data_IF_658288655635
#
_entry.id   IF_658288655635
#
_cell.length_a   1.000
_cell.length_b   1.000
_cell.length_c   1.000
_cell.angle_alpha   90.00
_cell.angle_beta   90.00
_cell.angle_gamma   90.00
#
_symmetry.space_group_name_H-M   'P 1'
#
loop_
_entity.id
_entity.type
_entity.pdbx_description
1 polymer ?
#
# COMPACT_ATOMS: atom_id res chain seq x y z
N UNK A 1 28.83 -32.06 -36.79
CA UNK A 1 27.51 -32.18 -36.35
C UNK A 1 27.30 -31.47 -34.79
N UNK A 2 27.73 -31.85 -33.42
CA UNK A 2 27.74 -31.25 -32.17
C UNK A 2 27.56 -29.82 -32.37
N UNK A 3 29.08 -28.84 -33.30
CA UNK A 3 29.15 -27.37 -33.19
C UNK A 3 28.34 -26.87 -34.26
N UNK A 4 27.76 -27.51 -35.02
CA UNK A 4 26.58 -26.97 -36.09
C UNK A 4 25.33 -26.91 -35.10
N UNK A 5 24.97 -27.99 -34.07
CA UNK A 5 23.84 -28.00 -33.65
C UNK A 5 24.37 -26.92 -32.06
N UNK A 6 25.11 -26.83 -31.65
CA UNK A 6 25.35 -25.60 -30.55
C UNK A 6 25.37 -24.25 -30.96
N UNK A 7 25.84 -24.28 -32.20
CA UNK A 7 25.51 -22.74 -32.71
C UNK A 7 23.85 -22.61 -33.16
N UNK A 8 23.20 -23.40 -33.75
CA UNK A 8 21.70 -22.93 -34.13
C UNK A 8 20.85 -22.90 -32.89
N UNK A 9 21.04 -23.72 -31.87
CA UNK A 9 20.71 -23.36 -30.71
C UNK A 9 21.22 -22.28 -29.81
N UNK A 10 22.08 -22.01 -30.18
CA UNK A 10 22.13 -19.90 -29.50
C UNK A 10 21.40 -19.39 -30.28
N UNK A 11 21.30 -19.50 -31.89
CA UNK A 11 20.82 -18.46 -32.57
C UNK A 11 19.37 -18.40 -32.47
N UNK A 12 18.80 -20.24 -31.97
CA UNK A 12 17.78 -19.80 -31.60
C UNK A 12 16.81 -19.40 -30.52
N UNK A 13 17.62 -19.69 -29.64
CA UNK A 13 17.53 -19.22 -28.36
C UNK A 13 17.72 -17.40 -27.84
N UNK A 14 18.56 -17.08 -28.51
CA UNK A 14 19.12 -15.57 -28.96
C UNK A 14 17.66 -14.86 -29.76
N UNK A 15 17.31 -15.70 -30.62
CA UNK A 15 16.26 -14.61 -31.43
C UNK A 15 14.83 -15.06 -30.75
N UNK A 16 14.54 -16.70 -30.24
CA UNK A 16 13.45 -16.44 -28.96
C UNK A 16 13.55 -15.47 -27.60
N UNK A 17 14.79 -15.12 -27.29
CA UNK A 17 14.39 -14.13 -26.37
C UNK A 17 14.57 -12.93 -26.68
N UNK A 18 15.40 -12.43 -27.98
CA UNK A 18 14.86 -11.22 -28.08
C UNK A 18 13.64 -10.89 -28.79
N UNK A 19 12.99 -11.80 -29.34
CA UNK A 19 11.26 -11.39 -29.82
C UNK A 19 10.40 -12.00 -28.62
N UNK A 20 11.02 -12.47 -27.33
CA UNK A 20 10.03 -12.09 -26.27
C UNK A 20 10.30 -10.70 -25.72
N UNK A 21 11.49 -10.21 -25.49
CA UNK A 21 11.95 -9.00 -25.10
C UNK A 21 11.25 -7.74 -26.08
N UNK A 22 11.28 -8.26 -27.18
CA UNK A 22 11.18 -7.03 -28.41
C UNK A 22 9.14 -7.36 -28.21
N UNK A 23 8.33 -8.27 -28.17
CA UNK A 23 7.47 -8.62 -27.67
C UNK A 23 6.71 -7.36 -26.23
N UNK A 24 7.66 -7.70 -25.09
CA UNK A 24 7.39 -7.25 -24.08
C UNK A 24 7.75 -5.33 -24.18
N UNK A 25 8.26 -5.38 -24.74
CA UNK A 25 8.62 -3.85 -25.60
C UNK A 25 8.26 -3.09 -26.19
N UNK A 26 7.29 -3.83 -27.28
CA UNK A 26 6.19 -3.46 -28.06
C UNK A 26 4.88 -3.53 -27.90
N UNK A 27 4.32 -4.15 -26.38
CA UNK A 27 3.63 -3.31 -25.24
C UNK A 27 4.26 -2.07 -25.00
N UNK A 28 4.87 -1.24 -25.80
CA UNK A 28 5.07 0.18 -25.43
C UNK A 28 4.04 0.89 -25.29
N UNK A 29 3.82 1.55 -23.83
CA UNK A 29 2.77 2.35 -23.43
C UNK A 29 2.00 3.44 -24.76
N UNK A 30 1.05 3.68 -25.08
CA UNK A 30 0.41 4.85 -25.52
C UNK A 30 1.48 6.07 -25.60
N UNK A 31 2.06 7.01 -26.45
CA UNK A 31 2.72 7.43 -26.08
C UNK A 31 2.11 8.85 -25.33
N UNK A 32 2.31 8.83 -23.75
CA UNK A 32 1.30 10.23 -23.11
C UNK A 32 1.19 10.21 -21.77
N UNK A 33 1.22 8.76 -21.31
CA UNK A 33 1.11 8.01 -19.35
C UNK A 33 2.70 7.60 -19.21
N UNK A 34 3.88 8.63 -19.28
CA UNK A 34 4.99 8.02 -18.22
C UNK A 34 5.28 7.72 -16.96
N UNK A 35 4.00 8.03 -16.19
CA UNK A 35 3.48 8.09 -15.25
C UNK A 35 2.53 6.74 -14.63
N UNK A 36 1.84 5.84 -15.54
CA UNK A 36 1.39 4.48 -15.05
C UNK A 36 2.45 3.64 -14.97
N UNK A 37 2.60 3.01 -13.94
CA UNK A 37 3.50 1.85 -13.54
C UNK A 37 3.03 0.99 -14.91
N UNK A 38 4.10 0.02 -15.21
CA UNK A 38 3.57 -0.71 -16.30
C UNK A 38 2.91 -2.01 -15.34
N UNK A 39 3.18 -2.36 -14.21
CA UNK A 39 2.26 -3.18 -12.97
C UNK A 39 0.90 -3.10 -13.17
N UNK A 40 0.35 -1.77 -13.19
CA UNK A 40 -1.23 -1.61 -13.26
C UNK A 40 -2.08 -2.55 -14.12
N UNK A 41 -1.62 -2.62 -15.23
CA UNK A 41 -2.01 -3.65 -16.92
C UNK A 41 -1.43 -5.05 -16.41
N UNK A 42 -0.72 -5.45 -15.33
CA UNK A 42 -0.44 -6.92 -14.94
C UNK A 42 -2.21 -7.46 -14.15
N UNK A 43 -2.04 -8.93 -14.79
CA UNK A 43 -3.38 -9.70 -14.01
C UNK A 43 -2.72 -10.10 -12.68
N UNK A 44 -3.88 -9.68 -11.93
CA UNK A 44 -3.81 -10.49 -10.32
C UNK A 44 -2.56 -11.36 -10.18
N UNK A 45 -2.49 -12.57 -11.08
CA UNK A 45 -1.57 -13.60 -9.99
C UNK A 45 -0.53 -12.83 -10.88
N UNK A 46 0.07 -12.14 -11.92
CA UNK A 46 1.67 -11.37 -11.72
C UNK A 46 1.50 -10.68 -11.12
N UNK A 47 0.97 -9.82 -10.72
CA UNK A 47 0.76 -8.69 -9.19
C UNK A 47 1.30 -9.58 -8.01
N UNK A 48 0.77 -10.64 -7.94
CA UNK A 48 0.92 -11.19 -6.42
C UNK A 48 2.45 -12.03 -6.31
N UNK A 49 2.74 -12.63 -8.07
CA UNK A 49 4.06 -13.03 -8.08
C UNK A 49 5.06 -12.09 -7.26
N UNK A 50 4.94 -11.23 -7.24
CA UNK A 50 5.90 -10.26 -6.61
C UNK A 50 6.03 -10.53 -4.75
N UNK A 51 4.98 -10.75 -4.56
CA UNK A 51 4.36 -10.86 -2.77
C UNK A 51 5.01 -12.37 -2.53
N UNK A 52 5.02 -13.40 -3.62
CA UNK A 52 5.05 -14.62 -3.18
C UNK A 52 6.04 -15.09 -2.28
N UNK A 53 7.34 -14.12 -2.25
CA UNK A 53 8.01 -14.72 -0.94
C UNK A 53 7.73 -14.63 0.59
N UNK A 54 6.96 -13.30 0.29
CA UNK A 54 6.20 -13.03 1.54
C UNK A 54 5.18 -13.20 2.04
N UNK A 55 4.09 -14.04 1.07
CA UNK A 55 2.54 -14.42 1.09
C UNK A 55 2.77 -16.25 1.75
N UNK A 56 4.11 -17.16 1.47
CA UNK A 56 4.12 -17.97 2.10
C UNK A 56 2.92 -18.89 0.99
N UNK A 57 3.27 -20.56 1.38
CA UNK A 57 2.18 -21.34 0.46
C UNK A 57 1.28 -22.04 -0.20
N UNK A 58 0.28 -21.20 0.88
CA UNK A 58 -1.04 -21.39 0.62
C UNK A 58 -1.98 -20.54 1.19
N UNK A 59 -2.10 -19.27 0.24
CA UNK A 59 -3.29 -18.71 0.70
C UNK A 59 -4.14 -18.07 -0.11
N UNK A 60 -5.25 -17.86 -0.22
CA UNK A 60 -6.53 -17.63 -1.07
C UNK A 60 -6.84 -16.13 -0.47
N UNK A 61 -6.05 -15.29 -2.01
CA UNK A 61 -6.41 -14.38 -2.15
C UNK A 61 -7.53 -13.64 -3.36
N UNK A 62 -8.66 -12.52 -2.55
CA UNK A 62 -9.79 -12.05 -3.72
C UNK A 62 -9.46 -10.96 -3.29
N UNK A 63 -8.99 -10.19 -4.68
CA UNK A 63 -8.91 -8.45 -5.06
C UNK A 63 -10.31 -8.03 -5.27
N UNK A 64 -10.26 -6.64 -4.79
CA UNK A 64 -11.56 -6.10 -5.22
C UNK A 64 -12.93 -7.19 -5.11
N UNK A 65 -13.15 -7.27 -3.97
CA UNK A 65 -14.44 -7.43 -3.45
C UNK A 65 -15.41 -6.54 -3.37
N UNK A 66 -15.01 -5.47 -2.91
CA UNK A 66 -15.25 -4.10 -3.29
C UNK A 66 -14.38 -3.11 -4.15
N UNK A 67 -15.10 -2.44 -4.80
CA UNK A 67 -14.54 -1.09 -5.45
C UNK A 67 -14.77 0.20 -5.51
N UNK A 68 -14.08 0.90 -5.30
CA UNK A 68 -14.53 2.28 -5.06
C UNK A 68 -15.83 2.42 -6.19
N UNK A 69 -16.47 3.59 -5.20
CA UNK A 69 -17.85 3.89 -6.10
C UNK A 69 -17.20 5.48 -6.71
N UNK A 70 -16.47 6.11 -6.48
CA UNK A 70 -15.84 7.32 -7.14
C UNK A 70 -13.88 6.84 -6.69
N UNK A 71 -13.46 7.46 -8.09
CA UNK A 71 -12.10 7.21 -8.73
C UNK A 71 -11.36 8.50 -8.22
N UNK A 72 -11.25 8.57 -6.71
CA UNK A 72 -10.26 9.74 -6.16
C UNK A 72 -8.84 9.91 -6.15
N UNK A 73 -8.54 10.70 -6.75
CA UNK A 73 -6.69 10.73 -7.03
C UNK A 73 -6.22 11.41 -5.83
N UNK A 74 -5.05 11.25 -5.15
CA UNK A 74 -4.39 11.12 -4.15
C UNK A 74 -4.10 10.35 -3.53
N UNK A 75 -3.83 10.77 -1.88
CA UNK A 75 -3.04 9.36 -1.30
C UNK A 75 -4.11 8.20 -1.10
N UNK A 76 -3.26 7.17 -1.28
CA UNK A 76 -4.79 5.52 -0.78
C UNK A 76 -4.10 5.58 0.62
N UNK A 77 -4.78 5.10 1.56
CA UNK A 77 -4.60 4.63 2.47
C UNK A 77 -4.44 2.76 2.82
N UNK A 78 -3.61 2.69 2.65
CA UNK A 78 -3.08 0.89 3.27
C UNK A 78 -3.78 0.66 4.24
N UNK A 79 -4.43 -0.38 4.84
CA UNK A 79 -4.92 -0.50 5.86
C UNK A 79 -4.94 -2.30 5.66
N UNK A 80 -5.57 -2.99 6.98
CA UNK A 80 -5.19 -4.28 7.16
C UNK A 80 -6.43 -4.22 8.45
N UNK A 81 -7.03 -5.03 8.49
CA UNK A 81 -8.07 -5.73 9.57
C UNK A 81 -8.42 -7.09 9.58
N UNK A 82 -8.89 -7.45 10.56
CA UNK A 82 -9.40 -8.57 11.22
C UNK A 82 -10.83 -9.05 11.09
N UNK A 83 -11.51 -9.73 10.85
CA UNK A 83 -13.05 -10.34 10.56
C UNK A 83 -13.46 -10.53 12.23
N UNK A 84 -13.60 -9.62 12.89
CA UNK A 84 -13.93 -9.96 14.55
C UNK A 84 -15.29 -9.38 14.55
N UNK A 85 -16.01 -9.65 13.38
CA UNK A 85 -17.51 -9.38 13.17
C UNK A 85 -17.96 -7.52 13.13
N UNK A 86 -19.12 -7.30 13.77
CA UNK A 86 -19.71 -5.80 13.76
C UNK A 86 -18.33 -4.83 14.32
N UNK A 87 -17.37 -5.05 15.21
CA UNK A 87 -16.81 -4.34 16.06
C UNK A 87 -15.35 -3.82 14.81
N UNK A 88 -14.83 -4.53 13.84
CA UNK A 88 -14.25 -3.95 12.64
C UNK A 88 -14.45 -3.27 12.09
N UNK A 89 -16.41 -3.39 11.55
CA UNK A 89 -16.74 -2.21 10.54
C UNK A 89 -17.03 -1.53 11.21
N UNK A 90 -17.47 -1.21 12.38
CA UNK A 90 -17.86 -0.18 13.06
C UNK A 90 -16.05 1.21 13.21
N UNK A 91 -15.10 0.18 13.57
CA UNK A 91 -13.91 0.78 13.66
C UNK A 91 -13.69 1.40 12.36
N UNK A 92 -13.89 0.75 11.08
CA UNK A 92 -13.56 1.18 9.80
C UNK A 92 -14.56 2.33 9.32
N UNK A 93 -15.61 2.07 9.86
CA UNK A 93 -16.71 3.15 9.60
C UNK A 93 -16.08 4.68 9.99
N UNK A 94 -15.84 4.25 11.41
CA UNK A 94 -15.40 5.67 12.21
C UNK A 94 -13.86 5.84 11.84
N UNK A 95 -12.75 5.23 11.26
CA UNK A 95 -11.77 5.31 11.03
C UNK A 95 -11.69 6.10 9.69
N UNK A 96 -12.70 5.88 8.59
CA UNK A 96 -13.08 6.39 7.05
C UNK A 96 -13.35 7.53 7.61
N UNK A 97 -14.57 8.16 8.28
CA UNK A 97 -15.26 9.42 8.53
C UNK A 97 -14.22 10.42 8.91
N UNK A 98 -13.23 10.08 9.42
CA UNK A 98 -11.43 11.20 9.07
C UNK A 98 -10.67 11.11 7.64
N UNK A 99 -10.95 9.79 7.47
CA UNK A 99 -10.17 9.85 5.68
C UNK A 99 -10.60 10.15 4.73
N UNK A 100 -10.47 11.57 3.68
CA UNK A 100 -11.51 12.09 2.72
C UNK A 100 -10.67 11.12 1.71
N UNK A 101 -10.00 10.51 2.10
CA UNK A 101 -9.04 10.28 0.50
C UNK A 101 -9.42 8.44 0.19
N UNK A 102 -9.05 8.08 -1.02
CA UNK A 102 -8.98 6.65 -1.24
C UNK A 102 -8.68 6.03 -0.22
N UNK A 103 -9.03 4.58 -0.05
CA UNK A 103 -8.64 3.62 1.18
C UNK A 103 -8.36 1.77 0.34
N UNK A 104 -7.32 0.97 0.55
CA UNK A 104 -7.13 0.17 0.07
C UNK A 104 -7.37 -1.04 1.11
N UNK A 105 -8.09 -1.49 1.37
CA UNK A 105 -8.46 -2.49 3.05
C UNK A 105 -7.73 -3.73 2.63
N UNK A 106 -7.30 -4.47 3.33
CA UNK A 106 -6.97 -6.00 3.20
C UNK A 106 -7.70 -6.65 4.37
N UNK A 107 -8.89 -7.15 4.27
CA UNK A 107 -9.36 -7.95 5.62
C UNK A 107 -9.39 -9.13 5.81
N UNK A 108 -8.76 -9.60 6.59
CA UNK A 108 -8.46 -10.38 7.17
C UNK A 108 -9.17 -11.63 7.68
N UNK A 109 -9.62 -12.96 7.21
CA UNK A 109 -10.57 -13.92 8.01
C UNK A 109 -10.23 -15.49 7.82
N UNK A 110 -10.34 -16.10 8.75
CA UNK A 110 -9.92 -17.51 8.69
C UNK A 110 -11.45 -17.98 7.64
N UNK A 111 -11.89 -17.55 8.27
CA UNK A 111 -13.39 -18.51 6.90
C UNK A 111 -13.12 -19.12 5.84
N UNK A 112 -13.76 -20.09 5.38
CA UNK A 112 -12.99 -20.85 4.11
C UNK A 112 -14.16 -20.28 3.02
N UNK A 113 -13.14 -20.19 1.70
CA UNK A 113 -13.59 -19.40 0.68
C UNK A 113 -14.90 -20.57 0.17
N UNK A 114 -15.95 -19.85 -0.21
CA UNK A 114 -17.18 -20.45 -0.70
C UNK A 114 -18.55 -21.21 0.32
N UNK A 115 -17.48 -20.99 1.70
CA UNK A 115 -18.83 -21.94 3.14
C UNK A 115 -19.77 -20.68 2.90
N UNK A 116 -20.94 -21.34 3.76
CA UNK A 116 -22.03 -20.36 4.30
C UNK A 116 -21.43 -19.12 5.28
N UNK A 117 -20.66 -19.46 6.11
CA UNK A 117 -20.00 -18.14 7.16
C UNK A 117 -19.38 -16.77 5.46
N UNK A 118 -18.78 -17.47 5.06
CA UNK A 118 -17.88 -16.52 3.80
C UNK A 118 -19.12 -16.00 3.15
N UNK A 119 -20.09 -16.47 2.90
CA UNK A 119 -20.96 -15.59 1.99
C UNK A 119 -21.77 -14.77 2.74
N UNK A 120 -21.94 -14.86 3.87
CA UNK A 120 -22.70 -14.22 4.88
C UNK A 120 -21.24 -12.65 5.47
N UNK A 121 -20.54 -13.24 5.29
CA UNK A 121 -19.31 -11.75 5.37
C UNK A 121 -19.79 -11.10 4.44
N UNK A 122 -19.37 -12.04 2.96
CA UNK A 122 -19.66 -11.24 1.54
C UNK A 122 -20.77 -10.51 1.51
N UNK A 123 -22.11 -10.74 2.02
CA UNK A 123 -22.96 -9.78 1.98
C UNK A 123 -23.07 -8.78 2.95
N UNK A 124 -22.28 -9.10 3.98
CA UNK A 124 -21.75 -8.14 5.28
C UNK A 124 -21.14 -7.14 4.79
N UNK A 125 -20.26 -7.03 3.93
CA UNK A 125 -18.85 -6.12 3.21
C UNK A 125 -20.15 -6.18 2.04
N UNK A 126 -20.64 -6.24 1.40
CA UNK A 126 -21.36 -5.48 0.45
C UNK A 126 -22.15 -4.03 1.16
N UNK A 127 -22.62 -4.23 1.98
CA UNK A 127 -23.61 -2.89 3.24
C UNK A 127 -22.61 -1.66 3.15
N UNK A 128 -21.14 -1.68 3.09
CA UNK A 128 -20.11 -0.82 3.41
C UNK A 128 -20.38 0.02 2.00
N UNK A 129 -20.77 -0.74 0.46
CA UNK A 129 -20.29 -0.15 -0.59
C UNK A 129 -21.43 0.83 -0.34
N UNK A 130 -22.38 1.23 -0.06
CA UNK A 130 -23.67 2.51 0.23
C UNK A 130 -23.10 3.18 1.33
N UNK A 131 -22.36 2.70 1.93
CA UNK A 131 -21.27 4.20 2.88
C UNK A 131 -20.88 4.85 2.43
N UNK A 132 -21.65 6.58 3.10
CA UNK A 132 -20.91 7.53 2.20
C UNK A 132 -19.80 7.30 2.79
N UNK A 133 -19.12 7.19 3.67
CA UNK A 133 -17.69 7.51 4.12
C UNK A 133 -16.92 6.83 3.64
N UNK A 134 -17.38 5.67 3.16
CA UNK A 134 -16.43 4.28 2.08
C UNK A 134 -16.70 4.58 1.07
N UNK A 135 -16.90 5.56 0.09
CA UNK A 135 -17.08 5.96 -1.54
C UNK A 135 -15.79 5.51 -1.94
N UNK A 136 -14.68 5.79 -1.27
CA UNK A 136 -13.64 5.21 -1.96
C UNK A 136 -12.64 4.03 -1.62
N UNK A 137 -13.42 3.16 -1.15
CA UNK A 137 -12.85 2.02 0.01
C UNK A 137 -12.87 1.25 -1.42
N UNK A 138 -11.76 0.51 -1.57
CA UNK A 138 -11.27 -0.63 -2.06
C UNK A 138 -11.05 -1.73 -1.46
N UNK A 139 -11.81 -3.00 -1.48
CA UNK A 139 -11.62 -4.44 -0.54
C UNK A 139 -11.65 -5.29 -0.77
N UNK A 140 -10.12 -5.92 -0.22
CA UNK A 140 -9.69 -6.91 -0.69
C UNK A 140 -9.50 -8.13 0.97
N UNK A 141 -10.23 -9.61 0.24
CA UNK A 141 -10.14 -10.44 1.54
C UNK A 141 -8.69 -11.40 1.55
N UNK A 142 -8.35 -11.62 2.51
CA UNK A 142 -7.53 -12.38 2.55
C UNK A 142 -7.77 -13.35 3.40
N UNK A 143 -7.66 -15.10 2.95
CA UNK A 143 -8.00 -16.01 3.73
C UNK A 143 -6.60 -16.37 4.98
N UNK A 144 -6.49 -16.35 5.89
CA UNK A 144 -5.71 -16.96 6.83
C UNK A 144 -6.10 -18.16 6.94
N UNK A 145 -4.78 -18.94 6.73
CA UNK A 145 -4.57 -20.14 7.33
C UNK A 145 -3.68 -20.35 8.77
N UNK A 146 -4.28 -21.31 9.56
CA UNK A 146 -3.43 -21.65 10.73
C UNK A 146 -3.38 -20.36 11.98
N UNK A 147 -5.00 -19.33 11.15
CA UNK A 147 -4.20 -17.94 12.10
C UNK A 147 -3.06 -17.23 12.18
N UNK A 148 -2.20 -17.80 11.29
CA UNK A 148 -0.69 -16.61 11.20
C UNK A 148 -0.62 -15.80 10.64
N UNK A 149 -0.90 -14.52 11.50
CA UNK A 149 -0.76 -13.07 10.69
C UNK A 149 0.58 -12.55 10.56
N UNK A 150 0.43 -12.26 9.22
CA UNK A 150 1.46 -11.50 8.72
C UNK A 150 0.86 -9.84 8.53
N UNK A 151 0.58 -8.74 9.17
CA UNK A 151 0.18 -6.97 9.26
C UNK A 151 1.30 -6.90 7.96
N UNK A 152 2.34 -6.93 7.81
CA UNK A 152 3.48 -6.51 6.81
C UNK A 152 2.73 -6.94 5.60
N UNK A 153 2.68 -8.07 5.82
CA UNK A 153 2.09 -8.77 3.86
C UNK A 153 0.54 -8.17 3.48
N UNK A 154 -0.16 -8.22 4.88
CA UNK A 154 -1.40 -7.56 4.50
C UNK A 154 -0.96 -6.13 4.37
N UNK A 155 -0.26 -5.36 4.40
CA UNK A 155 0.07 -4.09 4.46
C UNK A 155 0.79 -3.89 2.79
N UNK A 156 1.19 -4.97 2.46
CA UNK A 156 2.04 -5.18 0.86
C UNK A 156 1.07 -5.48 -0.06
N UNK A 157 -0.52 -6.67 0.47
CA UNK A 157 -1.27 -6.39 -0.48
C UNK A 157 -1.83 -5.15 -0.86
N UNK A 158 -2.32 -4.29 0.53
CA UNK A 158 -3.31 -3.25 0.02
C UNK A 158 -2.44 -2.24 -0.73
N UNK A 159 -1.27 -1.96 -0.35
CA UNK A 159 -0.33 -1.20 -1.55
C UNK A 159 -0.28 -1.44 -2.59
N UNK A 160 -0.17 -3.18 -2.96
CA UNK A 160 -0.26 -3.66 -4.39
C UNK A 160 -1.21 -3.18 -5.19
N UNK A 161 -2.48 -3.52 -4.81
CA UNK A 161 -4.00 -3.12 -5.02
C UNK A 161 -4.26 -1.69 -4.92
N UNK A 162 -3.64 -1.19 -3.88
CA UNK A 162 -3.69 0.88 -4.32
C UNK A 162 -4.48 1.62 -5.57
N UNK A 163 -5.10 1.79 -5.59
CA UNK A 163 -5.80 2.72 -7.10
C UNK A 163 -4.83 3.75 -7.47
N UNK A 164 -4.35 4.83 -6.42
CA UNK A 164 -3.25 5.25 -6.85
C UNK A 164 -1.86 5.07 -6.93
N UNK A 165 -0.79 6.47 -7.23
CA UNK A 165 0.00 6.05 -7.31
C UNK A 165 1.22 6.48 -5.99
N UNK A 166 0.54 7.31 -5.03
CA UNK A 166 1.37 7.61 -3.72
C UNK A 166 0.44 6.93 -2.50
N UNK A 167 0.50 6.16 -1.96
CA UNK A 167 0.20 5.35 -1.11
C UNK A 167 0.49 5.79 0.48
N UNK A 168 -0.52 5.84 2.10
CA UNK A 168 0.67 5.67 3.22
C UNK A 168 0.02 4.88 3.26
N UNK A 169 0.80 4.34 4.25
CA UNK A 169 0.82 2.46 4.81
C UNK A 169 0.78 3.18 6.78
N UNK A 170 -0.48 2.71 6.87
CA UNK A 170 -1.09 2.69 8.10
C UNK A 170 -0.18 1.59 9.24
N UNK A 171 0.64 1.74 9.89
CA UNK A 171 0.93 -0.14 10.78
C UNK A 171 -0.33 -0.76 11.56
N UNK A 172 -0.54 0.05 12.55
CA UNK A 172 -1.60 0.11 13.24
C UNK A 172 -2.61 -0.54 12.87
N UNK A 173 -3.65 -1.25 13.61
CA UNK A 173 -5.15 -1.61 14.00
C UNK A 173 -5.96 0.01 13.48
N UNK A 174 -7.29 -0.26 13.03
CA UNK A 174 -8.12 1.02 12.66
C UNK A 174 -8.50 1.30 13.81
N UNK A 175 -8.00 0.68 15.30
CA UNK A 175 -8.19 1.37 16.90
C UNK A 175 -7.40 2.74 16.72
N UNK A 176 -6.85 3.07 16.27
CA UNK A 176 -5.68 4.00 16.20
C UNK A 176 -6.20 5.63 15.70
N UNK A 177 -6.71 6.43 16.73
CA UNK A 177 -7.30 7.65 16.24
C UNK A 177 -6.35 8.47 15.57
N UNK A 178 -6.95 8.72 13.86
CA UNK A 178 -6.54 9.60 13.59
C UNK A 178 -6.82 11.19 13.63
N UNK A 179 -5.72 12.02 13.71
CA UNK A 179 -5.96 13.74 13.59
C UNK A 179 -6.60 13.76 12.59
N UNK A 180 -7.59 14.59 13.24
CA UNK A 180 -8.46 15.33 12.11
C UNK A 180 -7.55 16.44 11.34
N UNK A 181 -8.35 16.61 10.19
CA UNK A 181 -8.04 17.10 9.17
C UNK A 181 -6.25 16.59 8.20
N UNK A 182 -5.65 15.51 9.20
CA UNK A 182 -4.59 14.73 8.54
C UNK A 182 -4.92 14.70 6.77
N UNK A 183 -5.77 13.99 6.31
CA UNK A 183 -5.91 13.88 4.43
C UNK A 183 -5.49 15.51 3.82
N UNK A 184 -6.51 16.39 4.33
CA UNK A 184 -6.21 18.05 4.06
C UNK A 184 -5.15 18.51 3.85
N UNK A 185 -4.26 18.45 5.51
CA UNK A 185 -2.91 18.94 5.67
C UNK A 185 -1.77 17.44 4.49
N UNK A 186 -2.08 16.49 4.12
CA UNK A 186 -1.06 15.58 3.20
C UNK A 186 -1.42 15.64 1.65
N UNK A 187 -2.66 16.23 1.33
CA UNK A 187 -2.81 17.15 0.03
C UNK A 187 -1.94 18.50 -0.20
N UNK A 188 -1.70 18.95 0.52
CA UNK A 188 -0.32 20.01 -0.22
C UNK A 188 0.70 19.61 -0.22
N UNK A 189 1.27 18.25 0.05
CA UNK A 189 2.14 17.58 -0.26
C UNK A 189 2.62 17.75 -1.63
N UNK A 190 3.68 17.71 -2.17
CA UNK A 190 3.75 17.56 -3.77
C UNK A 190 3.54 16.21 -4.08
N UNK A 191 2.52 16.01 -5.07
CA UNK A 191 2.11 14.76 -5.99
C UNK A 191 2.84 14.58 -7.35
N UNK A 192 3.33 13.04 -7.45
CA UNK A 192 3.71 11.77 -6.47
C UNK A 192 4.85 12.03 -5.42
N UNK A 193 4.86 11.98 -4.38
CA UNK A 193 5.91 11.74 -4.02
C UNK A 193 7.03 10.69 -4.40
N UNK A 194 8.10 11.57 -4.76
CA UNK A 194 9.21 10.86 -4.93
C UNK A 194 10.10 9.78 -4.54
N UNK A 195 9.87 10.34 -3.04
CA UNK A 195 10.75 9.04 -2.32
C UNK A 195 9.85 9.14 -0.76
N UNK A 196 10.06 7.85 -0.55
CA UNK A 196 9.10 7.91 1.17
C UNK A 196 9.30 9.21 1.98
N UNK A 197 8.48 9.55 3.24
CA UNK A 197 7.91 10.10 3.69
C UNK A 197 7.47 9.50 5.08
N UNK A 198 8.28 10.32 6.28
CA UNK A 198 7.30 9.64 8.17
C UNK A 198 6.49 10.77 7.94
N UNK A 199 5.34 10.60 8.74
CA UNK A 199 4.29 11.40 8.98
C UNK A 199 4.48 11.44 10.68
N UNK A 200 5.42 12.37 10.90
CA UNK A 200 5.43 12.50 12.68
C UNK A 200 4.51 14.08 13.15
N UNK A 201 4.53 13.99 14.22
CA UNK A 201 4.15 15.44 15.54
C UNK A 201 5.26 16.31 15.80
N UNK A 202 6.58 15.62 15.59
CA UNK A 202 7.17 15.89 16.13
C UNK A 202 8.96 15.92 15.43
N UNK A 203 9.11 17.25 14.97
CA UNK A 203 10.68 17.26 14.46
C UNK A 203 12.00 16.90 15.08
N UNK A 204 12.09 15.46 14.48
CA UNK A 204 13.19 15.15 15.32
C UNK A 204 15.05 14.96 14.48
N UNK A 205 15.84 15.81 14.37
CA UNK A 205 16.59 15.41 14.05
C UNK A 205 17.79 14.12 14.05
N UNK A 206 17.06 13.24 14.93
CA UNK A 206 17.85 11.79 15.05
C UNK A 206 17.10 10.88 14.53
N UNK A 207 17.03 9.69 14.18
CA UNK A 207 16.46 8.52 14.09
C UNK A 207 15.69 8.33 15.36
N UNK A 208 14.35 8.48 15.86
CA UNK A 208 13.50 8.78 17.22
C UNK A 208 12.17 8.43 16.38
N UNK A 209 11.63 7.32 15.70
CA UNK A 209 10.80 7.12 14.95
C UNK A 209 9.39 6.56 16.21
N UNK A 210 8.55 7.41 16.36
CA UNK A 210 7.67 6.57 17.24
C UNK A 210 6.85 5.34 16.51
N UNK A 211 6.80 4.82 17.46
CA UNK A 211 5.88 3.28 17.27
C UNK A 211 5.05 3.27 16.38
N UNK A 212 4.49 2.75 15.34
CA UNK A 212 3.94 2.53 14.23
C UNK A 212 3.11 3.66 13.97
N UNK A 213 4.54 4.47 13.74
CA UNK A 213 4.25 5.84 12.52
C UNK A 213 3.82 5.31 11.21
N UNK A 214 2.81 6.01 10.60
CA UNK A 214 2.61 5.58 9.22
C UNK A 214 3.66 6.32 8.08
N UNK A 215 3.94 5.72 6.88
CA UNK A 215 4.68 6.20 6.32
C UNK A 215 4.23 6.43 4.49
N UNK A 216 4.27 7.53 4.37
CA UNK A 216 3.96 7.57 2.62
C UNK A 216 5.30 7.65 1.51
N UNK A 217 4.76 6.53 0.74
CA UNK A 217 5.67 6.17 -0.20
C UNK A 217 5.12 5.97 -1.84
N UNK A 218 5.91 5.85 -2.68
CA UNK A 218 5.23 5.72 -4.43
C UNK A 218 4.47 3.77 -4.18
N UNK A 219 3.18 4.03 -4.50
CA UNK A 219 2.71 2.59 -4.33
C UNK A 219 3.95 1.47 -4.71
N UNK A 220 4.50 1.54 -6.07
CA UNK A 220 5.58 0.71 -6.82
C UNK A 220 7.02 0.93 -6.39
N UNK A 221 7.15 1.90 -5.17
CA UNK A 221 8.54 1.77 -4.39
C UNK A 221 9.16 0.48 -4.42
N UNK A 222 10.46 0.30 -4.47
CA UNK A 222 11.25 -1.01 -4.90
C UNK A 222 11.32 -2.10 -3.23
N UNK A 223 10.98 -1.46 -2.58
CA UNK A 223 11.13 -2.20 -0.70
C UNK A 223 9.61 -2.06 -0.32
N UNK A 224 9.69 -3.42 0.11
CA UNK A 224 8.61 -4.32 0.87
C UNK A 224 9.10 -4.65 1.97
N UNK A 225 7.71 -4.32 2.84
CA UNK A 225 8.17 -4.16 4.46
C UNK A 225 8.03 -5.98 4.66
N UNK A 226 8.90 -6.72 5.38
CA UNK A 226 9.28 -8.29 5.87
C UNK A 226 8.92 -8.46 7.17
N UNK A 227 8.25 -9.50 7.49
CA UNK A 227 8.67 -10.05 8.98
C UNK A 227 9.36 -10.62 9.07
N UNK A 228 10.15 -10.68 10.14
CA UNK A 228 11.15 -11.49 10.95
C UNK A 228 9.85 -12.65 11.75
N UNK A 229 10.12 -14.19 10.84
CA UNK A 229 8.88 -14.84 11.36
C UNK A 229 9.56 -15.65 12.85
N UNK A 230 9.05 -15.68 13.91
CA UNK A 230 8.90 -16.60 15.10
C UNK A 230 9.16 -15.52 16.76
N UNK A 231 9.35 -14.27 16.45
CA UNK A 231 9.53 -13.71 17.27
C UNK A 231 9.17 -12.12 18.06
N UNK A 232 9.02 -11.43 16.72
CA UNK A 232 8.47 -9.82 16.95
C UNK A 232 7.57 -9.43 17.29
N UNK A 233 7.51 -8.27 18.01
CA UNK A 233 6.66 -7.93 17.84
C UNK A 233 6.16 -6.75 17.02
N UNK A 234 4.64 -6.95 16.67
CA UNK A 234 4.52 -5.68 15.59
C UNK A 234 5.26 -4.28 15.51
N UNK A 235 5.02 -3.90 16.43
CA UNK A 235 5.93 -2.57 16.65
C UNK A 235 7.23 -2.67 16.08
N UNK A 236 7.99 -4.19 16.77
CA UNK A 236 9.48 -4.54 16.14
C UNK A 236 9.95 -4.69 14.70
N UNK A 237 8.74 -5.43 14.29
CA UNK A 237 8.81 -5.85 12.67
C UNK A 237 8.51 -4.40 12.13
N UNK A 238 7.42 -3.32 12.23
CA UNK A 238 7.44 -2.33 11.37
C UNK A 238 8.78 -1.75 11.69
N UNK A 239 9.39 -1.09 12.98
CA UNK A 239 10.36 -0.13 12.67
C UNK A 239 11.58 -0.81 11.92
N UNK A 240 11.40 -1.93 11.80
CA UNK A 240 12.55 -2.74 11.00
C UNK A 240 12.26 -2.33 9.41
N UNK A 241 11.45 -2.53 9.27
CA UNK A 241 10.63 -1.73 7.52
C UNK A 241 11.07 -0.60 7.67
N UNK A 242 10.53 0.27 8.33
CA UNK A 242 10.68 2.14 8.48
C UNK A 242 12.55 2.20 8.49
N UNK A 243 13.22 1.39 9.48
CA UNK A 243 14.39 1.77 9.35
C UNK A 243 15.47 1.15 7.79
N UNK A 244 14.53 0.10 7.20
CA UNK A 244 15.52 -0.27 6.16
C UNK A 244 14.94 0.90 5.01
N UNK A 245 13.84 1.36 5.15
CA UNK A 245 13.21 2.95 4.08
C UNK A 245 14.04 3.65 4.44
N UNK A 246 14.58 4.00 5.92
CA UNK A 246 15.58 5.16 5.89
C UNK A 246 16.93 5.01 5.49
N UNK A 247 17.50 3.58 5.83
CA UNK A 247 19.05 3.58 5.36
C UNK A 247 19.03 3.45 3.60
N UNK A 248 18.10 3.03 2.70
CA UNK A 248 18.20 2.68 1.45
C UNK A 248 17.73 4.56 0.67
N UNK A 249 17.13 5.34 1.65
CA UNK A 249 16.63 6.45 0.65
C UNK A 249 18.51 7.41 1.73
N UNK A 250 18.96 6.73 2.48
CA UNK A 250 20.04 8.41 3.11
C UNK A 250 19.52 8.80 4.13
N UNK A 251 18.40 8.60 4.69
CA UNK A 251 17.25 9.13 5.51
C UNK A 251 15.71 9.43 5.37
N UNK A 252 15.13 9.65 5.62
CA UNK A 252 13.25 9.74 5.22
C UNK A 252 13.49 11.45 5.72
N UNK A 253 12.76 11.46 4.15
CA UNK A 253 11.91 13.15 4.60
C UNK A 253 10.62 12.75 5.48
N UNK A 254 10.55 14.14 6.62
CA UNK A 254 9.43 14.09 7.76
C UNK A 254 8.38 15.29 7.07
N UNK A 255 7.48 14.73 7.09
CA UNK A 255 6.11 15.54 7.21
C UNK A 255 5.69 15.81 8.38
N UNK A 256 6.13 16.89 8.87
CA UNK A 256 5.30 17.72 10.73
C UNK A 256 3.79 17.42 10.39
N UNK A 257 2.74 17.22 10.70
CA UNK A 257 1.15 17.18 10.70
C UNK A 257 0.85 18.25 10.97
N UNK A 258 1.67 18.52 12.68
CA UNK A 258 1.64 19.65 13.63
C UNK A 258 1.20 21.07 12.70
N UNK A 259 2.68 21.20 12.03
CA UNK A 259 2.23 22.76 11.38
C UNK A 259 1.55 22.81 9.70
N UNK A 260 1.05 21.59 9.64
CA UNK A 260 -0.01 21.65 8.51
C UNK A 260 -1.42 22.19 9.15
N UNK A 261 -1.91 21.92 10.22
CA UNK A 261 -3.07 21.72 10.89
C UNK A 261 -3.36 23.41 11.08
N UNK A 262 -2.06 24.14 11.43
CA UNK A 262 -2.30 25.81 11.74
C UNK A 262 -2.15 26.52 10.76
N UNK A 263 -3.09 27.26 9.98
CA UNK A 263 -3.57 28.04 8.34
C UNK A 263 -3.14 29.25 8.88
N UNK A 264 -3.88 29.97 10.38
CA UNK A 264 -4.01 31.30 11.10
C UNK A 264 -2.92 31.85 11.66
N UNK A 265 -1.29 31.11 11.25
CA UNK A 265 -0.30 32.49 11.90
C UNK A 265 0.45 32.39 10.19
N UNK A 266 -0.41 31.86 9.22
CA UNK A 266 0.61 32.63 7.68
C UNK A 266 0.06 33.44 7.00
N UNK A 267 -0.91 34.06 7.49
CA UNK A 267 -1.34 35.19 6.52
C UNK A 267 -0.94 36.68 6.91
N UNK A 268 0.45 36.90 7.36
CA UNK A 268 0.95 37.99 7.81
C UNK A 268 2.23 38.01 7.40
N UNK A 269 3.24 37.05 7.00
CA UNK A 269 4.62 37.53 6.80
C UNK A 269 4.99 36.50 4.92
N UNK A 270 5.32 37.43 4.21
CA UNK A 270 6.13 36.60 2.90
C UNK A 270 7.09 35.48 3.48
N UNK A 271 7.12 34.32 3.30
CA UNK A 271 8.19 33.26 3.42
C UNK A 271 8.01 32.48 2.83
N UNK A 272 9.26 32.03 2.16
CA UNK A 272 9.80 31.61 0.81
C UNK A 272 9.10 29.95 1.13
N UNK A 273 8.73 29.10 0.35
CA UNK A 273 8.53 27.59 0.20
C UNK A 273 9.07 27.17 1.13
N UNK A 274 8.45 25.93 1.97
CA UNK A 274 8.96 25.56 2.99
C UNK A 274 10.38 24.31 3.16
N UNK A 275 11.17 24.63 3.56
CA UNK A 275 12.32 23.66 3.85
C UNK A 275 11.57 22.13 3.70
N UNK A 276 11.78 21.40 2.91
CA UNK A 276 12.50 20.37 2.79
C UNK A 276 13.62 20.17 3.76
N UNK A 277 13.67 19.29 4.87
CA UNK A 277 14.83 19.40 5.67
C UNK A 277 15.58 18.26 5.30
N UNK A 278 16.53 18.83 4.43
CA UNK A 278 17.33 17.44 3.73
C UNK A 278 18.71 16.75 4.74
#
# INVERSE_FOLDING_TARGET
MALVYCFLSIIFMSTSLYRYLYLVHAVRMPPGNELASPTEFLATEQRLLRLSPYLGSSREFEPHILLPTSLADGITACLWSTDDGDTSFQALVSWASKWTGPISLVMVTATRPHSIPHQQLLRRLQTLRDHPSLSGLSLHLFHAVNNQHSPSAYLNLARLFANSRTVMLFPANLSNVLPENLYNALSRVPHPARKPLLITSTATSAFSIPDLTPVILPRNYPLWCTERAFLASRTSDWDDCVWQLWLEEYGLGQVNITLAIQPEKFAGGGVEPANLVR
#
